data_IF_399866374716
#
_entry.id   IF_399866374716
#
_cell.length_a   1.000
_cell.length_b   1.000
_cell.length_c   1.000
_cell.angle_alpha   90.00
_cell.angle_beta   90.00
_cell.angle_gamma   90.00
#
_symmetry.space_group_name_H-M   'P 1'
#
loop_
_entity.id
_entity.type
_entity.pdbx_description
1 polymer ?
#
# COMPACT_ATOMS: atom_id res chain seq x y z
N UNK A 1 12.28 24.07 44.73
CA UNK A 1 13.35 23.78 43.86
C UNK A 1 13.02 23.74 42.56
N UNK A 2 13.19 24.43 41.73
CA UNK A 2 12.10 24.59 40.59
C UNK A 2 11.98 23.07 39.35
N UNK A 3 11.00 22.77 39.29
CA UNK A 3 11.74 21.38 38.19
C UNK A 3 11.87 22.14 36.59
N UNK A 4 12.96 22.08 35.81
CA UNK A 4 13.48 22.41 35.10
C UNK A 4 12.56 21.26 33.62
N UNK A 5 11.70 22.17 33.36
CA UNK A 5 10.97 21.07 31.96
C UNK A 5 11.78 21.71 31.38
N UNK A 6 12.77 21.04 30.40
CA UNK A 6 13.41 21.11 29.22
C UNK A 6 13.26 19.91 28.90
N UNK A 7 12.39 19.78 27.79
CA UNK A 7 12.46 18.14 26.83
C UNK A 7 11.41 18.90 25.69
N UNK A 8 12.14 19.97 24.83
CA UNK A 8 11.57 20.48 23.77
C UNK A 8 11.92 20.23 22.45
N UNK A 9 13.59 19.79 22.76
CA UNK A 9 13.81 19.65 21.67
C UNK A 9 14.05 18.26 21.11
N UNK A 10 13.24 16.86 22.20
CA UNK A 10 13.52 15.26 21.64
C UNK A 10 11.85 15.07 21.02
N UNK A 11 11.19 15.98 21.12
CA UNK A 11 9.76 15.49 19.93
C UNK A 11 10.17 15.32 18.87
N UNK A 12 10.48 16.42 18.28
CA UNK A 12 10.36 16.67 16.63
C UNK A 12 11.41 15.62 16.50
N UNK A 13 12.31 14.91 16.64
CA UNK A 13 12.83 13.68 16.34
C UNK A 13 12.57 12.49 16.36
N UNK A 14 11.67 12.53 17.47
CA UNK A 14 10.84 10.83 17.48
C UNK A 14 9.92 11.09 16.59
N UNK A 15 9.12 11.89 16.23
CA UNK A 15 7.90 12.35 15.38
C UNK A 15 8.60 11.79 13.97
N UNK A 16 9.83 12.57 13.84
CA UNK A 16 10.48 12.41 12.36
C UNK A 16 10.91 10.34 12.02
N UNK A 17 11.67 9.89 12.99
CA UNK A 17 12.04 8.64 12.78
C UNK A 17 10.95 7.87 12.59
N UNK A 18 9.76 8.71 13.35
CA UNK A 18 8.25 7.88 13.01
C UNK A 18 7.62 7.51 11.78
N UNK A 19 7.74 8.95 11.40
CA UNK A 19 7.16 9.16 9.97
C UNK A 19 7.63 8.49 9.03
N UNK A 20 9.44 8.66 9.13
CA UNK A 20 10.11 7.54 8.23
C UNK A 20 10.26 5.95 8.11
N UNK A 21 9.64 5.58 9.48
CA UNK A 21 9.40 4.29 9.74
C UNK A 21 8.00 3.91 9.53
N UNK A 22 6.85 4.46 9.19
CA UNK A 22 6.07 4.72 8.29
C UNK A 22 5.97 4.80 6.76
N UNK A 23 6.43 5.88 6.44
CA UNK A 23 6.83 5.61 5.03
C UNK A 23 7.66 4.40 4.41
N UNK A 24 8.47 3.68 5.17
CA UNK A 24 8.95 2.92 4.37
C UNK A 24 8.22 1.77 4.60
N UNK A 25 7.53 1.40 5.86
CA UNK A 25 6.30 0.13 5.96
C UNK A 25 4.99 0.73 4.87
N UNK A 26 4.80 1.61 4.49
CA UNK A 26 3.36 1.49 3.32
C UNK A 26 4.16 1.82 2.21
N UNK A 27 5.28 2.09 1.90
CA UNK A 27 5.85 1.75 0.54
C UNK A 27 6.09 0.22 0.26
N UNK A 28 7.01 -0.54 1.21
CA UNK A 28 6.71 -2.16 0.92
C UNK A 28 5.18 -3.04 1.05
N UNK A 29 4.51 -2.41 1.74
CA UNK A 29 3.22 -2.84 0.98
C UNK A 29 2.55 -2.23 0.10
N UNK A 30 2.76 -1.21 -0.44
CA UNK A 30 2.56 -0.29 -2.02
C UNK A 30 3.08 -1.79 -2.97
N UNK A 31 4.54 -1.69 -2.36
CA UNK A 31 5.08 -2.87 -3.61
C UNK A 31 4.80 -4.27 -3.72
N UNK A 32 4.10 -5.10 -2.35
CA UNK A 32 3.29 -6.36 -2.23
C UNK A 32 2.03 -5.90 -2.79
N UNK A 33 1.39 -5.06 -2.71
CA UNK A 33 0.00 -4.92 -3.38
C UNK A 33 0.07 -4.73 -5.13
N UNK A 34 1.33 -4.23 -5.75
CA UNK A 34 1.68 -4.05 -6.95
C UNK A 34 1.93 -5.08 -7.27
N UNK A 35 2.68 -6.21 -6.46
CA UNK A 35 2.83 -7.52 -7.63
C UNK A 35 1.85 -8.36 -6.90
N UNK A 36 1.26 -8.32 -6.47
CA UNK A 36 0.09 -9.31 -6.20
C UNK A 36 -1.47 -8.83 -7.41
N UNK A 37 -1.44 -7.00 -7.74
CA UNK A 37 -1.82 -7.08 -8.44
C UNK A 37 -1.35 -7.51 -10.04
N UNK A 38 -0.43 -7.84 -10.40
CA UNK A 38 0.83 -8.45 -11.18
C UNK A 38 0.43 -9.62 -11.45
N UNK A 39 0.48 -10.00 -10.23
CA UNK A 39 0.06 -11.57 -10.19
C UNK A 39 -1.34 -11.99 -10.81
N UNK A 40 -2.38 -11.06 -10.20
CA UNK A 40 -4.01 -11.21 -11.11
C UNK A 40 -3.94 -10.77 -12.24
N UNK A 41 -3.51 -10.32 -12.73
CA UNK A 41 -3.38 -9.50 -14.18
C UNK A 41 -2.87 -10.88 -14.62
N UNK A 42 -2.03 -11.99 -14.76
CA UNK A 42 -1.02 -13.13 -15.36
C UNK A 42 -2.15 -14.04 -14.84
N UNK A 43 -2.85 -14.41 -14.19
CA UNK A 43 -3.97 -15.23 -14.02
C UNK A 43 -4.76 -15.09 -14.40
N UNK A 44 -5.49 -13.65 -14.83
CA UNK A 44 -6.57 -13.88 -15.94
C UNK A 44 -6.19 -13.57 -17.27
N UNK A 45 -5.25 -13.20 -17.98
CA UNK A 45 -4.45 -13.77 -19.08
C UNK A 45 -4.43 -15.23 -19.38
N UNK A 46 -3.73 -15.90 -18.29
CA UNK A 46 -3.70 -17.50 -18.44
C UNK A 46 -5.00 -18.15 -19.14
N UNK A 47 -6.03 -17.46 -17.46
CA UNK A 47 -7.49 -17.75 -18.20
C UNK A 47 -8.44 -17.58 -18.93
N UNK A 48 -8.05 -16.59 -20.07
CA UNK A 48 -8.57 -15.95 -21.34
C UNK A 48 -7.82 -17.29 -22.30
N UNK A 49 -6.46 -17.52 -22.32
CA UNK A 49 -5.82 -17.73 -23.24
C UNK A 49 -6.25 -19.79 -23.24
N UNK A 50 -6.66 -20.18 -21.99
CA UNK A 50 -6.80 -21.51 -21.91
C UNK A 50 -8.48 -21.93 -22.54
N UNK A 51 -7.58 -23.02 -23.78
CA UNK A 51 -8.61 -22.96 -24.92
C UNK A 51 -9.74 -24.22 -24.40
N UNK A 52 -9.55 -24.89 -23.25
CA UNK A 52 -10.21 -25.96 -22.97
C UNK A 52 -11.19 -26.41 -21.94
N UNK A 53 -12.74 -26.21 -22.37
CA UNK A 53 -13.69 -26.45 -21.99
C UNK A 53 -14.43 -26.59 -20.59
N UNK A 54 -14.07 -25.37 -19.33
CA UNK A 54 -14.86 -25.13 -18.32
C UNK A 54 -15.39 -23.54 -18.44
N UNK A 55 -16.14 -23.35 -19.10
CA UNK A 55 -16.96 -22.53 -19.41
C UNK A 55 -17.80 -21.74 -17.97
N UNK A 56 -18.01 -22.91 -17.47
CA UNK A 56 -19.22 -22.15 -16.07
C UNK A 56 -18.10 -22.20 -14.83
N UNK A 57 -16.79 -22.70 -15.38
CA UNK A 57 -16.34 -22.36 -13.53
C UNK A 57 -14.78 -21.31 -14.07
N UNK A 58 -14.61 -20.97 -15.52
CA UNK A 58 -13.77 -20.69 -15.56
C UNK A 58 -14.11 -18.75 -15.24
N UNK A 59 -16.08 -18.48 -15.61
CA UNK A 59 -16.31 -17.07 -15.73
C UNK A 59 -16.17 -16.80 -13.95
N UNK A 60 -16.44 -17.74 -13.07
CA UNK A 60 -16.55 -17.60 -11.66
C UNK A 60 -15.38 -17.30 -11.38
N UNK A 61 -14.08 -18.00 -11.43
CA UNK A 61 -13.11 -17.59 -11.35
C UNK A 61 -12.10 -16.63 -11.81
N UNK A 62 -13.03 -16.34 -12.85
CA UNK A 62 -12.06 -14.85 -13.80
C UNK A 62 -12.74 -13.82 -12.81
N UNK A 63 -14.21 -14.06 -12.44
CA UNK A 63 -15.06 -12.89 -12.13
C UNK A 63 -14.34 -12.46 -10.17
N UNK A 64 -13.91 -13.59 -9.67
CA UNK A 64 -13.29 -13.83 -8.76
C UNK A 64 -12.20 -12.99 -8.56
N UNK A 65 -11.32 -13.32 -9.74
CA UNK A 65 -10.00 -12.56 -9.94
C UNK A 65 -10.21 -11.00 -9.95
N UNK A 66 -11.14 -10.66 -10.91
CA UNK A 66 -10.99 -9.48 -11.47
C UNK A 66 -11.39 -8.70 -10.06
N UNK A 67 -12.12 -8.72 -9.42
CA UNK A 67 -12.71 -8.31 -7.85
C UNK A 67 -11.36 -8.29 -7.33
N UNK A 68 -10.96 -9.56 -6.58
CA UNK A 68 -9.45 -9.32 -6.08
C UNK A 68 -8.35 -8.24 -6.88
N UNK A 69 -8.47 -8.33 -7.86
CA UNK A 69 -7.63 -7.45 -8.55
C UNK A 69 -8.20 -5.63 -8.40
N UNK A 70 -9.65 -5.45 -8.45
CA UNK A 70 -10.21 -4.54 -8.19
C UNK A 70 -10.02 -4.24 -6.83
N UNK A 71 -10.07 -5.15 -6.00
CA UNK A 71 -9.84 -4.25 -4.07
C UNK A 71 -8.13 -4.19 -4.08
N UNK A 72 -7.29 -4.72 -4.73
CA UNK A 72 -5.60 -4.90 -4.94
C UNK A 72 -5.66 -3.19 -5.43
N UNK A 73 -6.19 -2.93 -6.56
CA UNK A 73 -6.34 -1.38 -7.13
C UNK A 73 -6.56 -0.57 -6.20
N UNK A 74 -7.53 -0.69 -5.35
CA UNK A 74 -8.26 0.49 -4.49
C UNK A 74 -7.11 0.51 -3.03
N UNK A 75 -6.57 -0.79 -3.01
CA UNK A 75 -5.83 -1.05 -1.97
C UNK A 75 -4.58 0.15 -2.29
N UNK A 76 -3.37 -0.24 -3.54
CA UNK A 76 -2.73 0.58 -4.26
C UNK A 76 -2.95 2.12 -3.72
N UNK A 77 -4.38 2.55 -4.32
CA UNK A 77 -4.65 4.19 -4.55
C UNK A 77 -4.81 4.51 -3.00
N UNK A 78 -5.11 3.93 -1.89
CA UNK A 78 -5.52 4.15 -0.90
C UNK A 78 -3.74 4.39 -0.24
N UNK A 79 -2.72 3.01 -0.44
CA UNK A 79 -1.54 2.97 0.43
C UNK A 79 -0.77 4.68 -0.47
N UNK A 80 -0.80 4.83 -1.80
CA UNK A 80 -0.29 5.53 -2.22
C UNK A 80 -0.56 7.53 -2.05
N UNK A 81 -2.00 7.11 -1.62
CA UNK A 81 -2.71 8.64 -0.86
C UNK A 81 -1.96 8.58 0.80
N UNK A 82 -2.04 7.71 1.25
CA UNK A 82 -1.28 7.79 2.36
C UNK A 82 -0.20 7.91 3.09
N UNK A 83 0.31 7.33 1.60
CA UNK A 83 2.17 7.52 1.72
C UNK A 83 2.81 9.30 1.20
N UNK A 84 1.67 9.88 0.37
CA UNK A 84 1.90 11.17 0.12
C UNK A 84 1.62 12.06 1.13
N UNK A 85 0.42 11.34 1.97
CA UNK A 85 0.06 12.30 3.40
C UNK A 85 1.35 12.42 3.90
N UNK A 86 1.70 11.36 4.52
CA UNK A 86 2.92 11.05 5.40
C UNK A 86 3.96 11.96 4.59
N UNK A 87 4.60 11.98 3.38
CA UNK A 87 5.36 12.70 2.90
C UNK A 87 5.26 14.33 3.17
N UNK A 88 3.97 14.78 2.42
CA UNK A 88 3.76 15.92 3.34
C UNK A 88 3.81 16.07 4.83
N UNK A 89 3.81 15.32 5.19
CA UNK A 89 3.97 15.81 6.85
C UNK A 89 5.04 16.03 7.61
N UNK A 90 5.91 14.62 6.24
CA UNK A 90 7.65 14.97 7.15
C UNK A 90 8.02 16.40 6.62
N UNK A 91 7.71 17.01 5.29
CA UNK A 91 8.45 17.66 4.66
C UNK A 91 7.69 18.92 5.99
N UNK A 92 6.98 19.36 6.37
CA UNK A 92 6.51 20.03 7.11
C UNK A 92 7.29 20.06 8.19
N UNK A 93 7.71 19.10 9.16
CA UNK A 93 8.62 18.76 9.89
C UNK A 93 9.98 18.99 9.50
N UNK A 94 10.06 19.03 8.77
CA UNK A 94 11.65 19.47 8.27
C UNK A 94 12.03 20.90 7.55
N UNK A 95 10.58 21.58 7.60
CA UNK A 95 10.93 23.09 6.73
C UNK A 95 11.16 23.90 8.50
#
# INVERSE_FOLDING_TARGET
MTYSQRLSDGANSSDLIYLEHQIGTTKEELRIALEKQETYKRELADLKSSPLGTASKEGLDEQVLMEKASHTQNLIETLSAQLDQLQEALAKLGD
#
